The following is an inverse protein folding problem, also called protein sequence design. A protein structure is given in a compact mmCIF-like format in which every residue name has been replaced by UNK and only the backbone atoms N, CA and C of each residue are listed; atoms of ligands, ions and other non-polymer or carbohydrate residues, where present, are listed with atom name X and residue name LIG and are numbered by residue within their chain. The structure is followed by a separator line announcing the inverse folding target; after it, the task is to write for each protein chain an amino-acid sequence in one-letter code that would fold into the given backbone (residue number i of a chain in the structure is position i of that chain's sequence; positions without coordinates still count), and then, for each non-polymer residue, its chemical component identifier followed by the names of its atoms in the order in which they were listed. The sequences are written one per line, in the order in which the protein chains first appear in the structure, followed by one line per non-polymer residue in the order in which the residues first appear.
data_IF_520983938344
#
_entry.id   IF_520983938344
#
_cell.length_a   1.000
_cell.length_b   1.000
_cell.length_c   1.000
_cell.angle_alpha   90.00
_cell.angle_beta   90.00
_cell.angle_gamma   90.00
#
_symmetry.space_group_name_H-M   'P 1'
#
loop_
_entity.id
_entity.type
_entity.pdbx_description
1 polymer ?
#
# COMPACT_ATOMS: atom_id res chain seq x y z
N UNK A 1 -19.47 2.79 -5.34
CA UNK A 1 -18.89 2.93 -4.25
C UNK A 1 -17.72 1.89 -4.48
N UNK A 2 -16.03 2.22 -3.97
CA UNK A 2 -15.24 1.46 -4.27
C UNK A 2 -14.80 1.36 -3.20
N UNK A 3 -14.89 -0.75 -3.42
CA UNK A 3 -14.74 -1.41 -1.96
C UNK A 3 -13.43 -1.06 -1.56
N UNK A 4 -12.77 -1.10 -0.23
CA UNK A 4 -11.66 -0.79 0.28
C UNK A 4 -11.25 -2.35 0.50
N UNK A 5 -10.13 -2.58 1.25
CA UNK A 5 -8.98 -3.39 1.49
C UNK A 5 -9.71 -4.59 2.52
N UNK A 6 -10.15 -3.92 3.57
CA UNK A 6 -11.04 -5.00 4.37
C UNK A 6 -12.38 -5.45 3.96
N UNK A 7 -12.81 -4.96 3.03
CA UNK A 7 -14.23 -5.36 2.42
C UNK A 7 -13.94 -6.58 1.59
N UNK A 8 -12.63 -5.97 0.78
CA UNK A 8 -12.58 -7.15 -0.23
C UNK A 8 -11.66 -8.67 0.36
N UNK A 9 -10.96 -8.29 1.19
CA UNK A 9 -10.33 -9.53 2.19
C UNK A 9 -11.52 -10.32 2.49
N UNK A 10 -12.16 -9.37 3.70
CA UNK A 10 -13.53 -10.08 4.58
C UNK A 10 -13.88 -10.91 2.92
N UNK A 11 -14.58 -10.25 1.69
CA UNK A 11 -15.45 -11.00 0.53
C UNK A 11 -14.40 -12.75 0.35
N UNK A 12 -13.28 -12.55 -0.14
CA UNK A 12 -12.01 -13.17 -0.23
C UNK A 12 -11.86 -14.34 0.28
N UNK A 13 -12.15 -14.21 1.58
CA UNK A 13 -12.06 -15.07 3.25
C UNK A 13 -13.69 -16.02 2.67
N UNK A 14 -14.76 -15.08 2.62
CA UNK A 14 -16.10 -16.00 2.55
C UNK A 14 -15.96 -16.77 1.63
N UNK A 15 -14.98 -16.72 0.54
CA UNK A 15 -15.37 -17.37 -1.02
C UNK A 15 -14.43 -18.41 -0.64
N UNK A 16 -13.57 -18.51 -0.13
CA UNK A 16 -12.52 -19.82 0.32
C UNK A 16 -13.51 -20.15 1.27
N UNK A 17 -14.14 -20.01 2.39
CA UNK A 17 -14.66 -20.79 2.98
C UNK A 17 -16.08 -21.56 2.73
N UNK A 18 -16.36 -21.23 1.14
CA UNK A 18 -17.53 -21.98 0.47
C UNK A 18 -16.81 -22.79 -0.66
N UNK A 19 -15.65 -22.34 -0.96
CA UNK A 19 -15.18 -23.42 -1.47
C UNK A 19 -15.06 -24.86 -1.02
N UNK A 20 -14.53 -24.50 0.45
CA UNK A 20 -13.72 -25.63 1.27
C UNK A 20 -15.10 -26.44 1.38
N UNK A 21 -16.21 -25.58 2.09
CA UNK A 21 -17.24 -26.47 2.22
C UNK A 21 -17.98 -27.91 1.46
N UNK A 22 -17.78 -27.87 -0.18
CA UNK A 22 -17.75 -28.89 -1.17
C UNK A 22 -19.10 -29.04 -1.72
N UNK A 23 -20.72 -27.92 -1.02
CA UNK A 23 -21.86 -28.35 -1.76
C UNK A 23 -21.51 -27.28 -2.46
N UNK A 24 -20.94 -27.23 -3.75
CA UNK A 24 -20.85 -25.98 -4.59
C UNK A 24 -20.98 -26.92 -5.74
N UNK A 25 -21.76 -26.71 -6.87
CA UNK A 25 -21.79 -27.44 -8.49
C UNK A 25 -20.55 -26.72 -8.80
N UNK A 26 -19.95 -27.39 -9.58
CA UNK A 26 -19.09 -27.28 -10.35
C UNK A 26 -19.36 -25.56 -11.39
N UNK A 27 -19.79 -25.32 -11.97
CA UNK A 27 -20.45 -24.15 -12.11
C UNK A 27 -20.11 -22.82 -11.17
N UNK A 28 -20.89 -22.90 -9.84
CA UNK A 28 -20.83 -21.88 -8.62
C UNK A 28 -19.29 -21.98 -8.27
N UNK A 29 -18.41 -23.17 -8.58
CA UNK A 29 -16.99 -23.23 -7.63
C UNK A 29 -16.55 -22.83 -9.34
N UNK A 30 -16.67 -22.51 -9.94
CA UNK A 30 -15.94 -21.82 -10.70
C UNK A 30 -16.21 -19.96 -11.51
N UNK A 31 -17.25 -19.64 -11.18
CA UNK A 31 -17.77 -18.36 -10.61
C UNK A 31 -17.45 -17.77 -9.32
N UNK A 32 -17.50 -18.32 -8.17
CA UNK A 32 -16.30 -17.65 -7.03
C UNK A 32 -15.19 -18.16 -6.81
N UNK A 33 -14.17 -19.17 -7.75
CA UNK A 33 -12.95 -18.99 -8.53
C UNK A 33 -12.33 -17.79 -8.98
N UNK A 34 -13.54 -17.27 -10.09
CA UNK A 34 -13.37 -15.90 -10.92
C UNK A 34 -13.14 -14.96 -9.88
N UNK A 35 -14.17 -14.92 -9.36
CA UNK A 35 -14.20 -13.71 -8.46
C UNK A 35 -13.71 -13.52 -7.39
N UNK A 36 -12.83 -14.87 -6.70
CA UNK A 36 -11.59 -14.73 -6.10
C UNK A 36 -10.41 -14.64 -6.22
N UNK A 37 -10.28 -14.63 -7.92
CA UNK A 37 -8.74 -13.91 -8.35
C UNK A 37 -9.24 -12.63 -8.31
N UNK A 38 -10.13 -12.08 -8.77
CA UNK A 38 -10.69 -10.41 -9.21
C UNK A 38 -10.31 -9.65 -7.42
N UNK A 39 -10.51 -10.63 -6.60
CA UNK A 39 -10.60 -10.14 -5.09
C UNK A 39 -8.71 -10.13 -4.81
N UNK A 40 -7.87 -11.07 -5.26
CA UNK A 40 -6.97 -11.01 -4.37
C UNK A 40 -6.00 -10.29 -5.27
N UNK A 41 -6.43 -9.64 -6.82
CA UNK A 41 -5.83 -8.71 -8.04
C UNK A 41 -6.21 -7.36 -7.23
N UNK A 42 -7.26 -7.41 -6.02
CA UNK A 42 -7.84 -6.06 -5.80
C UNK A 42 -7.25 -5.72 -4.43
N UNK A 43 -6.76 -6.44 -4.02
CA UNK A 43 -6.09 -6.88 -2.35
C UNK A 43 -4.92 -6.19 -2.85
N UNK A 44 -3.86 -7.01 -3.79
CA UNK A 44 -2.62 -6.95 -4.26
C UNK A 44 -2.37 -4.99 -4.75
N UNK A 45 -3.44 -4.50 -5.45
CA UNK A 45 -3.22 -2.98 -6.05
C UNK A 45 -3.18 -2.24 -5.08
N UNK A 46 -4.04 -2.92 -3.84
CA UNK A 46 -4.36 -1.71 -2.44
C UNK A 46 -3.47 -1.69 -1.52
N UNK A 47 -2.65 -3.23 -1.35
CA UNK A 47 -1.70 -2.64 -0.69
C UNK A 47 0.01 -2.74 -1.83
N UNK A 48 0.11 -2.26 -2.53
CA UNK A 48 0.93 -1.95 -3.68
C UNK A 48 0.77 -0.36 -3.30
N UNK A 49 -0.16 0.25 -3.49
CA UNK A 49 -0.35 1.44 -3.82
C UNK A 49 0.18 2.19 -2.04
N UNK A 50 -0.37 1.18 -0.96
CA UNK A 50 -0.06 1.66 0.09
C UNK A 50 1.50 1.82 0.71
N UNK A 51 2.53 0.48 -0.04
CA UNK A 51 3.46 0.40 0.26
C UNK A 51 4.51 1.52 -0.45
N UNK A 52 3.66 2.10 -1.91
CA UNK A 52 4.70 3.46 -2.30
C UNK A 52 4.29 4.06 -1.74
N UNK A 53 2.89 4.78 -1.03
CA UNK A 53 2.70 5.45 -0.31
C UNK A 53 3.84 5.97 0.73
N UNK A 54 3.93 4.43 1.44
CA UNK A 54 5.00 4.69 2.31
C UNK A 54 6.04 4.58 2.26
N UNK A 55 6.63 4.18 1.24
CA UNK A 55 8.45 4.46 0.48
C UNK A 55 8.38 5.74 0.05
N UNK A 56 7.65 6.87 -0.34
CA UNK A 56 7.75 8.20 -0.33
C UNK A 56 8.03 8.98 0.87
N UNK A 57 6.62 8.53 1.80
CA UNK A 57 6.92 9.39 2.97
C UNK A 57 8.35 9.24 3.38
N UNK A 58 8.80 8.12 3.62
CA UNK A 58 10.08 7.65 4.28
C UNK A 58 11.05 8.26 3.57
N UNK A 59 11.23 8.43 2.06
CA UNK A 59 12.20 9.48 1.28
C UNK A 59 12.27 10.63 1.83
N UNK A 60 11.02 11.23 1.99
CA UNK A 60 10.68 12.65 2.08
C UNK A 60 11.20 12.78 3.26
N UNK A 61 11.12 12.28 4.25
CA UNK A 61 11.60 12.37 6.06
C UNK A 61 12.76 12.08 5.93
N UNK A 62 13.82 11.40 5.12
CA UNK A 62 15.16 11.40 4.96
C UNK A 62 15.60 12.64 4.19
N UNK A 63 15.21 13.46 3.39
CA UNK A 63 15.42 14.20 2.70
C UNK A 63 15.39 15.43 3.87
N UNK A 64 14.61 15.71 4.08
CA UNK A 64 14.03 16.45 5.62
C UNK A 64 15.42 16.72 6.22
N UNK A 65 16.11 15.21 6.46
CA UNK A 65 17.03 15.44 7.95
C UNK A 65 18.23 15.47 7.13
N UNK A 66 18.63 15.34 5.68
CA UNK A 66 19.62 15.91 4.87
C UNK A 66 20.09 17.20 4.85
N UNK A 67 18.37 18.12 4.75
CA UNK A 67 18.89 19.39 4.53
C UNK A 67 18.82 19.97 5.35
N UNK A 68 19.18 20.09 7.11
CA UNK A 68 19.53 20.46 8.17
C UNK A 68 21.26 20.98 8.32
N UNK A 69 20.94 22.43 7.95
CA UNK A 69 21.97 23.13 8.17
C UNK A 69 23.58 23.21 7.44
N UNK A 70 24.06 23.90 6.38
CA UNK A 70 24.95 24.00 6.15
C UNK A 70 24.98 25.75 7.03
N UNK A 71 25.75 25.44 8.53
CA UNK A 71 26.16 26.54 9.00
C UNK A 71 27.11 27.47 7.84
N UNK A 72 27.07 28.55 7.25
CA UNK A 72 27.64 29.67 7.08
C UNK A 72 28.10 30.51 8.24
N UNK A 73 29.61 29.98 8.42
CA UNK A 73 30.87 30.28 9.08
C UNK A 73 30.34 32.09 8.20
N UNK A 74 30.01 32.97 9.49
CA UNK A 74 30.36 34.62 9.33
C UNK A 74 31.71 34.46 9.64
N UNK A 75 32.65 34.62 8.42
CA UNK A 75 33.56 35.50 8.87
C UNK A 75 33.75 36.51 9.93
N UNK A 76 33.65 36.71 10.95
CA UNK A 76 33.62 37.85 11.32
C UNK A 76 35.33 38.56 11.64
N UNK A 77 36.14 38.83 10.51
CA UNK A 77 36.93 39.53 10.24
C UNK A 77 36.41 40.69 9.50
N UNK A 78 35.54 41.37 10.07
CA UNK A 78 35.39 42.74 9.62
C UNK A 78 36.70 43.97 10.55
N UNK A 79 37.62 43.82 8.96
CA UNK A 79 38.50 44.75 9.47
C UNK A 79 38.08 46.17 7.54
N UNK A 80 37.37 47.00 7.74
CA UNK A 80 37.50 47.93 7.23
C UNK A 80 39.20 48.64 7.42
N UNK A 81 40.25 48.11 7.22
CA UNK A 81 41.28 49.58 6.34
C UNK A 81 42.78 48.90 5.96
#
# INVERSE_FOLDING_TARGET
MEMNFEEALHELETIVDKLEDGQLSLDESLMLFEKGIKLVKKCNTKLKNARQKVEKLVEENENLKSESFELREVDTSGKIA
#
